data_IF_334069643743
#
_entry.id   IF_334069643743
#
_cell.length_a   1.000
_cell.length_b   1.000
_cell.length_c   1.000
_cell.angle_alpha   90.00
_cell.angle_beta   90.00
_cell.angle_gamma   90.00
#
_symmetry.space_group_name_H-M   'P 1'
#
loop_
_entity.id
_entity.type
_entity.pdbx_description
1 polymer ?
#
# COMPACT_ATOMS: atom_id res chain seq x y z
N UNK A 1 12.43 -20.07 -1.99
CA UNK A 1 11.48 -19.18 -1.56
C UNK A 1 10.30 -19.71 -1.59
N UNK A 2 9.70 -20.11 -0.41
CA UNK A 2 8.37 -20.41 -0.15
C UNK A 2 7.67 -19.45 -0.12
N UNK A 3 6.52 -19.00 -1.17
CA UNK A 3 5.72 -17.97 -1.48
C UNK A 3 4.52 -18.68 -0.92
N UNK A 4 4.00 -17.79 -0.31
CA UNK A 4 2.43 -18.04 0.33
C UNK A 4 1.41 -16.66 0.13
N UNK A 5 0.18 -16.17 -0.05
CA UNK A 5 -0.13 -15.84 -0.32
C UNK A 5 -1.79 -16.14 0.41
N UNK A 6 -2.10 -15.24 1.71
CA UNK A 6 -3.52 -15.06 2.37
C UNK A 6 -4.50 -13.96 2.11
N UNK A 7 -5.78 -14.90 1.90
CA UNK A 7 -6.72 -13.43 1.74
C UNK A 7 -7.79 -13.67 2.84
N UNK A 8 -7.63 -12.58 3.54
CA UNK A 8 -8.66 -12.34 4.64
C UNK A 8 -9.74 -11.72 4.10
N UNK A 9 -11.05 -12.43 4.78
CA UNK A 9 -11.88 -11.33 4.50
C UNK A 9 -12.81 -10.83 5.71
N UNK A 10 -12.64 -9.92 5.95
CA UNK A 10 -13.92 -9.35 7.41
C UNK A 10 -15.05 -8.92 6.83
N UNK A 11 -16.11 -9.42 7.18
CA UNK A 11 -17.44 -8.98 7.15
C UNK A 11 -17.86 -7.71 7.91
N UNK A 12 -18.58 -6.39 7.56
CA UNK A 12 -18.73 -5.30 7.88
C UNK A 12 -20.26 -5.12 8.45
N UNK A 13 -20.80 -6.83 9.29
CA UNK A 13 -21.87 -6.17 9.66
C UNK A 13 -22.19 -7.11 11.10
N UNK A 14 -22.73 -6.01 12.37
CA UNK A 14 -22.63 -5.64 13.27
C UNK A 14 -22.79 -6.86 14.21
N UNK A 15 -21.88 -6.42 15.30
CA UNK A 15 -21.74 -6.78 16.74
C UNK A 15 -21.02 -8.52 16.72
N UNK A 16 -20.46 -8.86 15.53
CA UNK A 16 -19.31 -10.50 16.06
C UNK A 16 -18.52 -9.93 14.48
N UNK A 17 -17.15 -9.14 14.29
CA UNK A 17 -16.48 -9.50 13.41
C UNK A 17 -15.94 -10.82 13.08
N UNK A 18 -16.55 -11.57 11.85
CA UNK A 18 -16.49 -12.24 11.23
C UNK A 18 -15.33 -12.43 10.51
N UNK A 19 -13.93 -13.07 10.32
CA UNK A 19 -12.96 -13.15 10.03
C UNK A 19 -12.64 -14.02 9.24
N UNK A 20 -13.22 -14.13 7.84
CA UNK A 20 -12.91 -15.85 6.77
C UNK A 20 -11.62 -15.45 6.21
N UNK A 21 -10.42 -16.50 6.88
CA UNK A 21 -9.48 -16.81 6.32
C UNK A 21 -9.15 -17.67 5.07
N UNK A 22 -9.01 -17.36 3.76
CA UNK A 22 -7.93 -18.63 2.57
C UNK A 22 -6.75 -18.16 2.46
N UNK A 23 -6.05 -18.98 3.35
CA UNK A 23 -4.48 -19.06 3.01
C UNK A 23 -4.16 -20.51 1.26
N UNK A 24 -2.96 -19.90 0.84
CA UNK A 24 -2.93 -20.56 -0.16
C UNK A 24 -1.33 -20.48 -0.30
N UNK A 25 -0.92 -21.63 0.01
CA UNK A 25 0.60 -21.72 0.42
C UNK A 25 1.37 -22.40 -1.18
N UNK A 26 2.29 -21.84 -1.78
CA UNK A 26 3.19 -22.26 -3.15
C UNK A 26 3.83 -22.69 -2.80
N UNK A 27 3.63 -24.19 -2.75
CA UNK A 27 4.29 -25.24 -2.70
C UNK A 27 5.70 -25.81 -3.93
N UNK A 28 6.72 -25.16 -3.66
CA UNK A 28 7.84 -25.86 -4.49
C UNK A 28 7.86 -26.88 -5.60
N UNK A 29 6.88 -27.66 -5.10
CA UNK A 29 6.54 -28.83 -6.31
C UNK A 29 5.94 -28.32 -7.79
N UNK A 30 6.30 -28.64 -8.65
CA UNK A 30 6.73 -27.87 -10.12
C UNK A 30 5.17 -27.73 -10.88
N UNK A 31 3.74 -27.79 -10.62
CA UNK A 31 2.84 -27.79 -11.24
C UNK A 31 1.61 -27.79 -10.30
N UNK A 32 1.35 -27.51 -9.29
CA UNK A 32 0.16 -27.64 -8.69
C UNK A 32 -0.25 -26.53 -7.91
N UNK A 33 0.41 -25.86 -7.18
CA UNK A 33 0.78 -25.06 -6.57
C UNK A 33 0.24 -23.37 -6.32
N UNK A 34 1.40 -23.07 -7.80
CA UNK A 34 1.72 -21.93 -8.59
C UNK A 34 0.37 -21.48 -9.43
N UNK A 35 -0.62 -22.25 -9.73
CA UNK A 35 -1.70 -22.49 -10.56
C UNK A 35 -2.98 -22.44 -9.81
N UNK A 36 -3.89 -22.16 -9.51
CA UNK A 36 -5.06 -22.92 -8.86
C UNK A 36 -6.11 -22.20 -8.82
N UNK A 37 -7.26 -22.89 -8.37
CA UNK A 37 -8.78 -22.32 -8.05
C UNK A 37 -9.14 -22.87 -6.16
N UNK A 38 -9.80 -22.16 -5.68
CA UNK A 38 -10.41 -22.57 -4.20
C UNK A 38 -11.49 -21.97 -3.91
N UNK A 39 -12.41 -22.63 -3.90
CA UNK A 39 -14.60 -22.05 -3.05
C UNK A 39 -13.99 -22.09 -1.60
N UNK A 40 -14.90 -21.27 -1.26
CA UNK A 40 -14.98 -21.22 0.39
C UNK A 40 -16.52 -20.37 0.08
N UNK A 41 -17.16 -20.80 1.33
CA UNK A 41 -17.99 -20.42 2.03
C UNK A 41 -18.06 -19.81 3.19
N UNK A 42 -18.96 -18.07 3.01
CA UNK A 42 -18.82 -17.01 3.93
C UNK A 42 -20.05 -17.35 4.32
N UNK A 43 -19.91 -17.83 6.05
CA UNK A 43 -20.97 -18.78 6.80
C UNK A 43 -21.20 -17.26 7.86
N UNK A 44 -22.69 -16.67 6.85
CA UNK A 44 -23.59 -15.69 7.05
C UNK A 44 -24.56 -16.45 8.32
N UNK A 45 -24.49 -15.88 9.35
CA UNK A 45 -25.19 -17.34 10.66
C UNK A 45 -26.36 -17.47 10.46
N UNK A 46 -26.70 -18.51 9.63
CA UNK A 46 -28.35 -19.05 9.94
C UNK A 46 -29.38 -18.10 9.86
N UNK A 47 -29.41 -17.55 9.10
CA UNK A 47 -31.54 -17.24 9.13
C UNK A 47 -31.53 -18.42 7.75
N UNK A 48 -32.13 -19.27 7.37
CA UNK A 48 -32.72 -19.86 7.03
C UNK A 48 -32.92 -19.76 5.61
N UNK A 49 -33.30 -18.72 5.29
CA UNK A 49 -33.54 -18.08 4.02
C UNK A 49 -32.35 -17.03 3.22
N UNK A 50 -31.58 -17.09 4.20
CA UNK A 50 -30.60 -16.02 2.90
C UNK A 50 -29.36 -16.65 2.62
N UNK A 51 -29.05 -16.73 1.49
CA UNK A 51 -28.02 -17.36 0.81
C UNK A 51 -26.75 -17.39 1.17
N UNK A 52 -26.11 -18.42 1.41
CA UNK A 52 -24.56 -18.48 1.78
C UNK A 52 -24.09 -17.86 0.40
N UNK A 53 -22.72 -16.94 0.74
CA UNK A 53 -22.13 -16.15 -0.29
C UNK A 53 -21.60 -17.03 -0.34
N UNK A 54 -21.19 -17.71 -1.96
CA UNK A 54 -19.81 -18.87 -2.19
C UNK A 54 -18.74 -17.71 -2.37
N UNK A 55 -17.58 -17.79 -2.19
CA UNK A 55 -16.41 -16.83 -2.64
C UNK A 55 -15.48 -17.50 -4.01
N UNK A 56 -15.39 -17.24 -4.38
CA UNK A 56 -14.22 -18.00 -5.55
C UNK A 56 -12.82 -17.61 -5.87
N UNK A 57 -11.87 -18.19 -5.60
CA UNK A 57 -10.66 -18.05 -5.40
C UNK A 57 -9.50 -18.67 -6.81
N UNK A 58 -9.45 -17.41 -7.96
CA UNK A 58 -8.51 -17.78 -8.89
C UNK A 58 -6.88 -17.43 -8.63
N UNK A 59 -6.35 -17.92 -9.07
CA UNK A 59 -4.66 -17.39 -9.18
C UNK A 59 -3.88 -18.67 -10.50
N UNK A 60 -2.57 -17.62 -11.02
CA UNK A 60 -1.75 -18.31 -11.75
C UNK A 60 -0.44 -17.19 -11.36
N UNK A 61 0.63 -17.63 -10.95
CA UNK A 61 1.50 -17.01 -10.48
C UNK A 61 3.27 -18.21 -10.94
N UNK A 62 2.84 -18.84 -12.34
CA UNK A 62 3.66 -19.61 -12.63
C UNK A 62 4.19 -19.25 -13.30
N UNK A 63 4.01 -17.98 -14.25
CA UNK A 63 4.82 -17.08 -14.48
C UNK A 63 5.55 -15.22 -14.00
N UNK A 64 5.22 -15.63 -12.50
CA UNK A 64 5.35 -14.51 -12.09
C UNK A 64 6.62 -13.88 -11.60
N UNK A 65 6.76 -12.18 -11.68
CA UNK A 65 8.26 -12.31 -11.87
C UNK A 65 8.08 -11.56 -10.46
N UNK A 66 9.57 -11.14 -10.05
CA UNK A 66 10.19 -10.47 -8.73
C UNK A 66 11.07 -9.43 -9.47
N UNK A 67 10.61 -7.76 -8.75
CA UNK A 67 11.87 -6.64 -9.20
C UNK A 67 12.39 -7.03 -7.90
N UNK A 68 13.91 -6.88 -7.58
CA UNK A 68 14.72 -6.82 -7.10
C UNK A 68 14.66 -7.57 -5.56
N UNK A 69 14.97 -7.24 -4.67
CA UNK A 69 14.08 -7.68 -3.22
C UNK A 69 13.13 -7.35 -2.95
N UNK A 70 12.05 -6.96 -3.34
CA UNK A 70 10.38 -7.04 -3.25
C UNK A 70 10.01 -8.52 -3.29
N UNK A 71 8.85 -8.50 -2.00
CA UNK A 71 8.00 -9.51 -2.07
C UNK A 71 6.95 -9.83 -2.74
N UNK A 72 6.42 -8.73 -3.40
CA UNK A 72 5.33 -8.56 -4.79
C UNK A 72 5.72 -8.97 -5.61
N UNK A 73 5.00 -10.04 -6.63
CA UNK A 73 5.19 -9.61 -8.04
C UNK A 73 4.97 -8.93 -8.55
N UNK A 74 5.93 -8.42 -9.69
CA UNK A 74 5.62 -6.84 -10.50
C UNK A 74 5.11 -7.55 -11.38
N UNK A 75 4.83 -8.54 -12.31
CA UNK A 75 3.92 -8.81 -13.60
C UNK A 75 3.84 -9.94 -13.66
N UNK A 76 3.05 -10.40 -15.00
CA UNK A 76 2.85 -12.02 -15.53
C UNK A 76 2.53 -13.09 -14.56
N UNK A 77 1.11 -12.36 -13.47
CA UNK A 77 0.23 -12.91 -12.82
C UNK A 77 -0.93 -12.53 -12.46
N UNK A 78 -1.39 -12.92 -12.37
CA UNK A 78 -2.87 -12.59 -11.31
C UNK A 78 -3.40 -13.75 -9.94
N UNK A 79 -4.26 -13.12 -9.39
CA UNK A 79 -5.13 -13.07 -8.36
C UNK A 79 -6.59 -12.85 -8.51
N UNK A 80 -7.59 -13.72 -8.42
CA UNK A 80 -8.75 -13.24 -8.61
C UNK A 80 -9.85 -13.63 -7.62
N UNK A 81 -10.35 -12.48 -7.09
CA UNK A 81 -11.88 -13.11 -5.98
C UNK A 81 -12.76 -12.91 -6.95
N UNK A 82 -13.54 -13.75 -6.94
CA UNK A 82 -14.92 -14.01 -7.24
C UNK A 82 -16.21 -14.23 -6.37
N UNK A 83 -17.43 -12.98 -6.49
CA UNK A 83 -18.66 -13.12 -5.75
C UNK A 83 -19.50 -13.46 -6.96
N UNK A 84 -20.19 -14.82 -6.61
CA UNK A 84 -21.32 -14.74 -7.89
C UNK A 84 -21.14 -14.95 -8.81
N UNK A 85 -21.05 -13.47 -10.15
CA UNK A 85 -21.12 -13.45 -11.02
C UNK A 85 -20.15 -12.32 -11.61
N UNK A 86 -19.77 -11.61 -10.63
CA UNK A 86 -18.90 -10.73 -10.62
C UNK A 86 -17.06 -11.03 -10.26
N UNK A 87 -16.05 -10.71 -11.34
CA UNK A 87 -14.61 -10.98 -10.21
C UNK A 87 -14.77 -9.17 -9.48
N UNK A 88 -14.81 -9.25 -8.23
CA UNK A 88 -14.92 -8.49 -7.29
C UNK A 88 -13.54 -7.89 -6.90
N UNK A 89 -12.20 -8.86 -7.15
CA UNK A 89 -11.06 -8.04 -6.95
C UNK A 89 -10.27 -8.57 -7.84
N UNK A 90 -9.55 -7.82 -8.46
CA UNK A 90 -8.02 -8.47 -9.48
C UNK A 90 -7.03 -8.01 -9.45
N UNK A 91 -5.76 -8.56 -8.95
CA UNK A 91 -4.68 -8.03 -8.64
C UNK A 91 -3.65 -8.96 -10.02
N UNK A 92 -2.74 -8.10 -10.72
CA UNK A 92 -2.04 -8.57 -11.23
C UNK A 92 -2.24 -7.82 -12.83
N UNK A 93 -1.65 -8.27 -13.72
CA UNK A 93 -1.60 -7.50 -15.06
C UNK A 93 -2.00 -8.66 -16.08
N UNK A 94 -2.10 -10.01 -15.53
CA UNK A 94 -2.83 -10.88 -16.71
C UNK A 94 -4.30 -10.89 -16.34
N UNK A 95 -5.05 -10.03 -16.45
CA UNK A 95 -6.51 -9.72 -16.36
C UNK A 95 -7.33 -10.32 -17.56
N UNK A 96 -6.76 -10.70 -19.16
CA UNK A 96 -7.46 -11.33 -20.24
C UNK A 96 -7.54 -12.33 -19.83
N UNK A 97 -6.04 -13.36 -18.94
CA UNK A 97 -6.11 -14.89 -18.68
C UNK A 97 -7.17 -15.12 -17.41
N UNK A 98 -7.49 -13.77 -16.47
CA UNK A 98 -8.46 -14.53 -15.19
C UNK A 98 -9.78 -14.07 -16.04
N UNK A 99 -10.25 -13.12 -16.48
CA UNK A 99 -11.78 -12.96 -17.02
C UNK A 99 -11.98 -14.15 -18.07
N UNK A 100 -10.80 -15.04 -18.83
CA UNK A 100 -10.84 -16.27 -19.85
C UNK A 100 -11.40 -17.14 -18.60
N UNK A 101 -10.73 -17.63 -17.76
CA UNK A 101 -10.53 -18.68 -16.43
C UNK A 101 -12.33 -18.81 -15.83
N UNK A 102 -11.98 -17.65 -15.08
CA UNK A 102 -13.48 -17.08 -14.61
C UNK A 102 -14.75 -17.33 -15.00
N UNK A 103 -14.54 -16.86 -16.13
CA UNK A 103 -16.07 -16.58 -17.09
C UNK A 103 -16.72 -15.70 -16.70
N UNK A 104 -16.49 -14.28 -16.01
CA UNK A 104 -17.24 -13.80 -15.13
C UNK A 104 -16.98 -12.28 -15.62
N UNK A 105 -18.29 -11.57 -15.46
CA UNK A 105 -17.64 -10.35 -15.50
C UNK A 105 -17.11 -9.56 -14.49
N UNK A 106 -16.46 -7.79 -15.02
CA UNK A 106 -15.83 -7.54 -14.18
C UNK A 106 -17.03 -6.96 -13.13
N UNK A 107 -16.57 -6.96 -11.39
CA UNK A 107 -17.45 -5.64 -10.94
C UNK A 107 -17.90 -4.30 -11.25
N UNK A 108 -19.30 -3.54 -11.04
CA UNK A 108 -19.61 -2.38 -11.30
C UNK A 108 -18.47 -1.17 -10.47
N UNK A 109 -17.73 -1.92 -9.75
CA UNK A 109 -17.07 -0.83 -8.44
C UNK A 109 -15.69 -1.34 -8.39
N UNK A 110 -14.99 -0.54 -8.46
CA UNK A 110 -13.33 -1.55 -8.77
C UNK A 110 -12.99 -1.44 -7.16
N UNK A 111 -12.43 -2.53 -6.52
CA UNK A 111 -12.04 -2.33 -5.25
C UNK A 111 -10.89 -1.67 -4.63
N UNK A 112 -10.57 -0.68 -4.07
CA UNK A 112 -9.65 0.55 -3.69
C UNK A 112 -8.90 -0.20 -2.76
N UNK A 113 -7.82 -0.23 -2.90
CA UNK A 113 -6.78 0.08 -2.05
C UNK A 113 -6.86 0.69 -0.85
N UNK A 114 -6.99 0.47 0.27
CA UNK A 114 -6.59 1.47 1.31
C UNK A 114 -5.82 1.21 2.00
N UNK A 115 -4.55 0.77 2.48
CA UNK A 115 -3.74 0.33 2.63
C UNK A 115 -2.42 -0.69 2.09
N UNK A 116 -1.61 -0.67 2.09
CA UNK A 116 -0.37 -1.17 1.85
C UNK A 116 0.32 -1.60 2.68
N UNK A 117 0.74 -2.32 3.47
CA UNK A 117 2.03 -2.92 4.19
C UNK A 117 3.11 -3.84 3.69
N UNK A 118 4.50 -3.35 3.87
CA UNK A 118 5.34 -3.92 3.38
C UNK A 118 6.09 -4.36 4.75
N UNK A 119 6.66 -5.15 3.94
CA UNK A 119 7.99 -5.42 5.11
C UNK A 119 9.16 -6.09 4.02
N UNK A 120 10.41 -5.24 4.30
CA UNK A 120 11.69 -5.54 3.37
C UNK A 120 12.79 -5.77 4.11
N UNK A 121 13.44 -6.52 3.30
CA UNK A 121 15.11 -6.70 4.13
C UNK A 121 16.04 -6.11 3.31
N UNK A 122 17.40 -5.52 3.75
CA UNK A 122 18.35 -5.23 3.03
C UNK A 122 19.30 -4.44 4.14
N UNK A 123 20.41 -4.23 3.40
CA UNK A 123 21.77 -3.88 4.15
C UNK A 123 21.66 -2.03 4.39
N UNK A 124 21.31 -1.58 3.23
CA UNK A 124 21.14 -0.41 3.38
C UNK A 124 20.21 0.31 1.79
N UNK A 125 19.75 -0.27 0.98
CA UNK A 125 18.18 -0.06 0.62
C UNK A 125 17.52 -0.51 0.02
N UNK A 126 16.45 0.21 0.25
CA UNK A 126 15.11 -0.63 1.01
C UNK A 126 14.39 -0.22 -0.60
N UNK A 127 13.38 -1.14 -1.29
CA UNK A 127 12.99 -0.72 -2.20
C UNK A 127 11.46 -0.91 -2.09
N UNK A 128 10.49 0.07 -2.64
CA UNK A 128 9.08 -0.72 -2.43
C UNK A 128 8.39 0.16 -3.66
N UNK A 129 7.13 0.40 -4.45
CA UNK A 129 6.67 0.77 -4.88
C UNK A 129 4.79 0.81 -4.48
N UNK A 130 4.44 1.95 -4.50
CA UNK A 130 3.07 2.20 -4.47
C UNK A 130 2.92 3.57 -5.25
N UNK A 131 1.05 3.73 -5.35
CA UNK A 131 0.25 4.30 -6.38
C UNK A 131 -0.63 5.36 -5.00
N UNK A 132 -0.13 6.71 -5.26
CA UNK A 132 -0.29 7.72 -4.52
C UNK A 132 -1.59 8.51 -4.97
N UNK A 133 -2.04 7.98 -6.73
CA UNK A 133 -2.72 9.26 -7.17
C UNK A 133 -3.91 7.91 -7.98
N UNK A 134 -4.87 8.57 -8.55
CA UNK A 134 -6.00 6.92 -8.93
C UNK A 134 -5.25 6.74 -10.17
N UNK A 135 -4.59 7.77 -10.90
CA UNK A 135 -3.46 6.88 -12.15
C UNK A 135 -3.58 5.67 -11.47
N UNK A 136 -3.11 4.77 -13.64
CA UNK A 136 -2.25 3.61 -12.81
C UNK A 136 -0.48 3.40 -12.39
N UNK A 137 -0.39 4.52 -12.74
CA UNK A 137 0.81 4.31 -12.84
C UNK A 137 1.89 4.39 -10.84
N UNK A 138 2.92 3.37 -10.51
CA UNK A 138 3.00 2.94 -9.61
C UNK A 138 4.30 3.87 -9.78
N UNK A 139 4.69 4.63 -8.22
CA UNK A 139 5.89 5.06 -8.29
C UNK A 139 6.84 4.43 -7.69
N UNK A 140 8.05 4.19 -7.77
CA UNK A 140 8.71 3.64 -7.46
C UNK A 140 9.85 4.39 -6.29
N UNK A 141 9.92 3.74 -5.18
CA UNK A 141 10.10 4.29 -3.86
C UNK A 141 11.56 3.48 -3.17
N UNK A 142 12.71 4.63 -2.96
CA UNK A 142 14.02 3.92 -2.48
C UNK A 142 14.04 4.79 -1.26
N UNK A 143 14.40 3.77 0.06
CA UNK A 143 14.81 4.22 0.96
C UNK A 143 16.49 3.77 1.24
N UNK A 144 16.99 4.84 1.32
CA UNK A 144 18.72 4.50 1.36
C UNK A 144 19.27 4.90 2.83
N UNK A 145 20.23 4.12 3.80
CA UNK A 145 20.89 4.50 4.78
C UNK A 145 21.88 4.40 4.31
N UNK A 146 22.93 5.41 5.32
CA UNK A 146 24.42 5.52 5.65
C UNK A 146 24.82 5.33 6.94
N UNK A 147 24.39 4.19 7.62
CA UNK A 147 24.65 4.49 8.81
C UNK A 147 25.54 3.82 9.56
N UNK A 148 26.59 3.63 8.69
CA UNK A 148 28.16 2.50 9.25
C UNK A 148 28.95 3.53 8.89
N UNK A 149 30.35 3.38 9.32
CA UNK A 149 31.42 4.09 8.87
C UNK A 149 32.08 5.46 9.93
N UNK A 150 32.53 6.19 9.40
CA UNK A 150 33.54 7.49 10.22
C UNK A 150 32.60 8.65 9.99
N UNK A 151 31.54 8.26 9.08
CA UNK A 151 31.08 9.55 8.84
C UNK A 151 29.55 9.95 9.62
N UNK A 152 28.82 11.29 10.45
CA UNK A 152 27.66 11.01 10.72
C UNK A 152 26.38 10.26 9.85
N UNK A 153 25.46 9.23 10.52
CA UNK A 153 24.28 8.62 10.25
C UNK A 153 23.62 9.48 9.33
N UNK A 154 23.39 8.86 8.13
CA UNK A 154 22.15 9.72 7.08
C UNK A 154 21.65 8.49 6.19
N UNK A 155 20.12 9.37 5.99
CA UNK A 155 19.00 8.67 4.88
C UNK A 155 18.14 9.50 3.72
N UNK A 156 18.26 9.05 2.78
CA UNK A 156 17.33 9.73 1.52
C UNK A 156 16.15 8.90 1.11
N UNK A 157 15.15 9.03 1.02
CA UNK A 157 13.94 8.87 0.16
C UNK A 157 14.07 9.29 -1.07
N UNK A 158 14.10 8.47 -1.96
CA UNK A 158 13.89 8.66 -3.60
C UNK A 158 12.71 8.26 -4.30
N UNK A 159 12.31 9.00 -4.71
CA UNK A 159 10.68 8.87 -5.36
C UNK A 159 10.86 8.68 -7.06
N UNK A 160 10.67 8.03 -8.10
CA UNK A 160 11.29 7.66 -9.86
C UNK A 160 12.73 7.95 -9.62
N UNK A 161 13.38 7.50 -8.52
CA UNK A 161 15.03 7.90 -8.87
C UNK A 161 15.20 9.20 -8.98
N UNK A 162 14.25 10.13 -8.38
CA UNK A 162 14.86 11.97 -7.48
C UNK A 162 14.64 11.66 -6.45
N UNK A 163 15.94 12.03 -5.96
CA UNK A 163 16.19 12.29 -4.31
C UNK A 163 15.16 13.31 -3.84
N UNK A 164 14.03 13.14 -2.98
CA UNK A 164 13.25 14.18 -2.68
C UNK A 164 13.71 15.08 -1.02
N UNK A 165 13.80 13.36 -0.11
CA UNK A 165 14.37 13.94 1.19
C UNK A 165 15.69 13.99 1.71
N UNK A 166 16.53 14.18 2.23
CA UNK A 166 17.91 13.75 2.68
C UNK A 166 17.83 14.32 4.12
N UNK A 167 18.12 13.01 4.83
CA UNK A 167 18.37 13.83 6.45
C UNK A 167 19.76 13.39 6.55
N UNK A 168 20.62 14.76 7.07
CA UNK A 168 21.90 14.56 7.75
C UNK A 168 21.99 14.40 9.39
N UNK A 169 22.62 14.19 9.48
CA UNK A 169 23.11 13.87 11.03
C UNK A 169 21.22 12.93 11.93
N UNK A 170 21.53 11.52 11.36
CA UNK A 170 20.19 11.11 11.60
C UNK A 170 20.07 10.58 13.60
N UNK A 171 21.29 10.99 13.70
CA UNK A 171 21.11 10.67 15.52
C UNK A 171 20.16 11.31 16.28
N UNK A 172 19.91 13.22 15.47
CA UNK A 172 19.39 14.00 16.04
C UNK A 172 18.12 14.30 15.22
N UNK A 173 17.68 13.18 13.97
CA UNK A 173 16.53 13.47 12.96
C UNK A 173 15.55 12.14 12.88
N UNK A 174 15.99 11.05 13.58
CA UNK A 174 15.69 9.43 13.59
C UNK A 174 14.00 9.77 14.31
N UNK A 175 13.19 10.67 14.06
CA UNK A 175 12.28 10.25 14.11
C UNK A 175 11.63 11.80 13.45
N UNK A 176 10.93 12.14 12.35
CA UNK A 176 10.34 13.21 11.87
C UNK A 176 9.16 12.92 10.88
N UNK A 177 8.82 14.32 10.05
CA UNK A 177 7.97 13.90 8.91
C UNK A 177 8.68 15.21 7.80
N UNK A 178 8.22 15.23 6.50
CA UNK A 178 8.38 15.99 5.44
C UNK A 178 7.04 15.73 4.64
N UNK A 179 6.93 16.83 3.58
CA UNK A 179 5.74 16.72 2.96
C UNK A 179 6.58 17.06 1.22
N UNK A 180 6.65 15.92 0.37
CA UNK A 180 7.01 16.31 -0.65
C UNK A 180 6.43 16.41 -1.66
N UNK A 181 6.21 17.15 -2.76
CA UNK A 181 5.27 16.98 -3.99
C UNK A 181 5.72 16.12 -5.05
N UNK A 182 5.09 14.96 -5.85
CA UNK A 182 5.39 13.95 -6.93
C UNK A 182 4.25 14.27 -7.66
N UNK A 183 4.54 14.70 -8.87
CA UNK A 183 3.82 15.10 -10.43
C UNK A 183 2.42 15.52 -9.64
N UNK A 184 2.44 17.07 -8.45
CA UNK A 184 1.68 17.47 -8.25
C UNK A 184 0.97 17.37 -7.30
N UNK A 185 0.95 15.56 -6.55
CA UNK A 185 0.17 15.56 -5.78
C UNK A 185 0.89 15.80 -4.33
N UNK A 186 0.83 16.40 -3.06
CA UNK A 186 1.30 16.42 -2.36
C UNK A 186 1.67 14.90 -2.03
N UNK A 187 2.57 14.33 -0.87
CA UNK A 187 2.89 13.29 0.02
C UNK A 187 3.56 13.73 1.30
N UNK A 188 2.63 13.34 2.13
CA UNK A 188 3.26 13.03 3.74
C UNK A 188 4.29 11.98 3.50
N UNK A 189 5.22 12.12 3.87
CA UNK A 189 6.39 10.86 4.70
C UNK A 189 6.39 11.68 6.29
N UNK A 190 6.37 10.06 6.96
CA UNK A 190 6.88 10.11 8.25
C UNK A 190 7.62 8.77 8.13
N UNK A 191 8.67 9.61 9.43
CA UNK A 191 9.69 8.47 9.54
C UNK A 191 9.58 7.88 11.04
N UNK A 192 10.46 6.93 11.61
CA UNK A 192 10.90 6.21 12.04
C UNK A 192 12.23 5.13 12.28
N UNK A 193 13.19 5.85 12.66
CA UNK A 193 14.69 5.28 12.65
C UNK A 193 15.21 4.94 13.05
N UNK A 194 14.43 4.94 15.00
CA UNK A 194 15.42 5.24 16.23
C UNK A 194 15.87 3.61 16.04
N UNK A 195 15.48 2.50 15.27
CA UNK A 195 16.00 0.68 15.29
C UNK A 195 17.02 0.87 14.94
N UNK A 196 16.95 1.81 13.90
CA UNK A 196 18.20 1.38 13.22
C UNK A 196 19.81 1.85 13.62
N UNK A 197 19.24 2.59 14.35
CA UNK A 197 20.72 3.35 15.15
C UNK A 197 20.95 2.43 16.15
N UNK A 198 19.80 2.46 17.29
CA UNK A 198 20.06 2.40 18.82
C UNK A 198 19.80 1.02 18.75
N UNK A 199 19.49 0.30 18.09
CA UNK A 199 19.16 -1.38 18.68
C UNK A 199 20.07 -2.02 17.86
N UNK A 200 20.20 -3.41 18.65
CA UNK A 200 21.34 -4.23 17.79
C UNK A 200 20.70 -4.79 16.40
N UNK A 201 21.72 -4.94 14.90
CA UNK A 201 20.97 -5.28 13.97
C UNK A 201 20.49 -6.43 13.76
N UNK A 202 19.11 -6.55 13.28
CA UNK A 202 18.04 -7.57 12.91
C UNK A 202 16.79 -7.35 14.26
N UNK A 203 17.56 -6.59 15.36
CA UNK A 203 16.24 -6.62 16.58
C UNK A 203 15.51 -5.91 16.61
N UNK A 204 15.41 -4.74 15.20
CA UNK A 204 14.56 -3.73 14.78
C UNK A 204 14.57 -3.25 13.72
N UNK A 205 13.17 -2.32 12.95
CA UNK A 205 13.21 -1.80 11.64
C UNK A 205 13.07 0.24 11.61
N UNK A 206 13.38 0.48 10.55
CA UNK A 206 13.27 1.72 10.13
C UNK A 206 11.18 1.53 9.91
N UNK A 207 10.67 2.44 10.63
CA UNK A 207 9.35 2.53 9.99
C UNK A 207 8.83 4.06 8.64
N UNK A 208 8.63 3.83 7.73
CA UNK A 208 8.25 4.66 6.65
C UNK A 208 6.57 4.77 6.69
N UNK A 209 5.92 6.18 6.70
CA UNK A 209 4.97 5.76 6.14
C UNK A 209 4.50 7.08 5.29
N UNK A 210 3.85 6.58 3.94
CA UNK A 210 3.49 7.85 2.83
C UNK A 210 2.23 7.87 3.07
N UNK A 211 1.49 8.98 3.23
CA UNK A 211 0.41 9.73 2.97
C UNK A 211 0.01 10.36 1.64
N UNK A 212 -0.92 10.31 0.52
CA UNK A 212 -1.11 11.03 -0.67
C UNK A 212 -1.96 12.53 0.29
N UNK A 213 -1.74 13.44 0.20
CA UNK A 213 -2.47 14.21 0.35
C UNK A 213 -3.63 14.78 -0.99
N UNK A 214 -4.43 15.49 0.03
CA UNK A 214 -5.79 16.61 -1.34
C UNK A 214 -5.03 17.27 -2.10
N UNK A 215 -4.29 17.10 -3.10
CA UNK A 215 -3.63 18.38 -4.32
C UNK A 215 -4.76 19.16 -4.38
N UNK A 216 -4.94 20.93 -3.98
CA UNK A 216 -5.93 21.27 -4.24
C UNK A 216 -5.80 21.47 -5.58
N UNK A 217 -7.07 21.27 -6.60
CA UNK A 217 -7.64 21.83 -7.74
C UNK A 217 -7.60 23.48 -7.71
N UNK A 218 -6.60 23.71 -7.94
CA UNK A 218 -7.00 25.57 -8.58
C UNK A 218 -8.15 25.62 -8.76
N UNK A 219 -9.36 26.00 -8.61
CA UNK A 219 -10.45 25.76 -8.89
C UNK A 219 -10.93 27.63 -9.41
N UNK A 220 -9.49 27.88 -10.22
CA UNK A 220 -9.77 28.77 -11.63
C UNK A 220 -11.47 28.94 -12.30
N UNK A 221 -12.28 29.49 -12.02
CA UNK A 221 -13.41 30.30 -12.15
C UNK A 221 -14.30 31.40 -11.08
N UNK A 222 -13.48 32.64 -12.01
CA UNK A 222 -14.07 33.73 -11.97
C UNK A 222 -15.66 34.17 -10.86
N UNK A 223 -15.75 34.82 -10.09
CA UNK A 223 -17.14 35.39 -9.60
C UNK A 223 -17.18 36.43 -8.65
N UNK A 224 -16.19 38.03 -8.45
CA UNK A 224 -17.39 39.13 -8.26
C UNK A 224 -17.17 39.49 -7.01
N UNK A 225 -16.68 40.43 -6.73
CA UNK A 225 -16.89 41.37 -5.88
C UNK A 225 -17.32 41.84 -4.63
N UNK A 226 -16.95 41.91 -3.32
CA UNK A 226 -17.43 43.07 -2.43
C UNK A 226 -15.82 43.41 -1.33
N UNK A 227 -15.82 44.55 -1.52
CA UNK A 227 -15.54 45.26 -0.30
C UNK A 227 -15.54 44.91 1.16
N UNK A 228 -14.10 45.40 1.62
CA UNK A 228 -14.23 45.66 3.34
C UNK A 228 -12.60 45.39 4.14
N UNK A 229 -11.70 46.25 3.77
CA UNK A 229 -10.77 46.37 5.34
C UNK A 229 -10.07 45.25 5.91
N UNK A 230 -8.72 45.93 5.61
CA UNK A 230 -7.98 45.07 6.63
C UNK A 230 -8.07 44.23 7.87
N UNK A 231 -7.32 43.65 8.36
CA UNK A 231 -5.98 43.39 9.22
C UNK A 231 -5.21 42.45 9.33
N UNK A 232 -3.64 42.85 9.47
CA UNK A 232 -2.99 41.74 9.65
C UNK A 232 -3.10 40.54 10.38
N UNK A 233 -3.38 39.02 10.29
CA UNK A 233 -2.54 37.93 10.61
C UNK A 233 -1.82 36.58 10.01
N UNK A 234 -0.47 37.10 10.38
CA UNK A 234 0.40 35.79 10.01
C UNK A 234 -0.59 34.75 9.98
N UNK A 235 -1.11 33.53 9.55
CA UNK A 235 -2.12 32.50 9.60
C UNK A 235 -1.33 31.32 9.59
N UNK A 236 -0.20 31.60 10.41
CA UNK A 236 0.36 29.85 11.09
C UNK A 236 -0.82 28.92 10.95
N UNK A 237 -1.12 28.35 9.92
CA UNK A 237 -2.06 27.29 9.67
C UNK A 237 -1.50 25.87 10.79
N UNK A 238 -2.02 25.91 12.37
CA UNK A 238 -1.77 24.48 12.51
C UNK A 238 -2.89 24.09 12.16
N UNK A 239 -2.33 22.85 11.37
CA UNK A 239 -3.10 21.80 11.07
C UNK A 239 -3.78 21.12 12.44
N UNK A 240 -5.24 21.97 12.34
CA UNK A 240 -5.87 21.50 13.54
C UNK A 240 -6.47 19.78 13.15
N UNK A 241 -6.17 18.91 13.90
CA UNK A 241 -7.12 17.80 13.86
C UNK A 241 -8.71 17.87 13.84
N UNK A 242 -8.93 18.30 13.15
CA UNK A 242 -10.31 18.11 12.66
C UNK A 242 -10.50 17.08 11.80
N UNK A 243 -10.85 15.83 11.99
CA UNK A 243 -11.62 14.93 11.08
C UNK A 243 -12.70 15.10 10.36
N UNK A 244 -12.70 16.44 9.01
CA UNK A 244 -13.46 16.58 8.49
C UNK A 244 -13.44 15.00 7.77
N UNK A 245 -14.71 14.75 8.16
CA UNK A 245 -15.16 13.41 7.53
C UNK A 245 -15.27 13.72 5.95
N UNK A 246 -14.42 13.37 5.07
CA UNK A 246 -14.41 13.41 3.74
C UNK A 246 -14.17 11.88 3.18
N UNK A 247 -15.42 11.65 3.00
CA UNK A 247 -15.24 9.66 2.46
C UNK A 247 -14.30 9.86 1.19
N UNK A 248 -12.97 9.64 1.22
CA UNK A 248 -12.24 9.37 0.48
C UNK A 248 -11.20 8.94 1.27
N UNK A 249 -11.36 7.10 0.42
CA UNK A 249 -10.19 6.31 1.04
C UNK A 249 -8.96 6.73 0.97
N UNK A 250 -8.31 7.12 1.93
CA UNK A 250 -7.05 7.97 1.73
C UNK A 250 -6.19 6.67 2.21
N UNK A 251 -5.78 6.33 1.01
CA UNK A 251 -4.53 5.73 0.45
C UNK A 251 -3.41 5.78 1.41
N UNK A 252 -2.87 4.50 2.22
CA UNK A 252 -1.43 4.67 3.12
C UNK A 252 -0.42 3.95 2.19
N UNK A 253 0.73 4.24 2.49
CA UNK A 253 1.26 2.54 2.39
C UNK A 253 2.47 2.99 4.20
N UNK A 254 2.68 1.60 4.91
CA UNK A 254 3.43 1.68 5.64
C UNK A 254 4.83 0.31 5.20
N UNK A 255 5.57 1.21 4.86
CA UNK A 255 7.09 0.17 4.68
C UNK A 255 7.96 -0.15 6.39
N UNK A 256 7.92 -1.16 6.90
CA UNK A 256 9.13 -1.65 7.58
C UNK A 256 10.26 -2.22 7.13
N UNK A 257 11.11 -1.64 6.84
CA UNK A 257 12.44 -1.45 6.54
C UNK A 257 13.63 -2.08 7.65
N UNK A 258 13.62 -3.32 7.39
CA UNK A 258 14.94 -4.31 8.29
C UNK A 258 16.35 -4.55 7.61
N UNK A 259 17.18 -3.72 8.57
CA UNK A 259 18.58 -3.83 8.28
C UNK A 259 18.93 -5.60 8.80
N UNK A 260 19.61 -6.24 7.42
CA UNK A 260 20.36 -7.39 8.14
C UNK A 260 21.79 -7.06 7.36
N UNK A 261 22.75 -8.03 8.38
CA UNK A 261 23.89 -8.02 8.44
C UNK A 261 24.64 -8.05 7.02
#
# INVERSE_FOLDING_TARGET
MNISFSIIIDGCEGEMERQTTCKVELKPWHFWSKKGYKSFEMDHNKVPEESSHQLDLYWDLRSAKFAGSSPEPCSDYYVALVSDEEVVLLLGDFKKKAYKRTKKRPALVDAIQSLKKETVYAKKSFATRARFTESKWEHDIVVESSTTGTKDPEMWISIDGIVLIHIKNLQWKFRGNETVVVNKTPIQVLWDVHAWLFCNPGTGYGLFIFKPGVSEMDTDKEGSNRSGASDNSCGSMFYSTQSAQTKIVDFCLLLQAWKTD
#
